data_IF_709970586513
#
_entry.id   IF_709970586513
#
_cell.length_a   1.000
_cell.length_b   1.000
_cell.length_c   1.000
_cell.angle_alpha   90.00
_cell.angle_beta   90.00
_cell.angle_gamma   90.00
#
_symmetry.space_group_name_H-M   'P 1'
#
loop_
_entity.id
_entity.type
_entity.pdbx_description
1 polymer ?
#
# COMPACT_ATOMS: atom_id res chain seq x y z
N UNK A 1 13.87 -4.41 22.22
CA UNK A 1 14.90 -5.08 21.83
C UNK A 1 14.91 -6.19 22.68
N UNK A 2 14.87 -7.42 21.88
CA UNK A 2 15.05 -8.52 22.63
C UNK A 2 16.14 -8.79 23.61
N UNK A 3 16.50 -8.86 24.40
CA UNK A 3 17.65 -9.26 25.28
C UNK A 3 18.12 -10.46 24.40
N UNK A 4 19.43 -10.88 24.13
CA UNK A 4 19.77 -12.53 24.16
C UNK A 4 19.70 -12.98 25.42
N UNK A 5 18.84 -14.28 25.40
CA UNK A 5 19.10 -15.18 26.63
C UNK A 5 20.02 -16.48 26.45
N UNK A 6 20.57 -16.99 27.17
CA UNK A 6 22.05 -17.87 27.69
C UNK A 6 21.35 -18.95 26.96
N UNK A 7 20.34 -19.39 26.23
CA UNK A 7 19.97 -20.55 26.04
C UNK A 7 19.70 -20.51 24.90
N UNK A 8 19.73 -19.47 24.43
CA UNK A 8 18.97 -19.07 22.80
C UNK A 8 19.59 -20.06 21.61
N UNK A 9 19.34 -20.86 21.23
CA UNK A 9 19.49 -21.38 19.90
C UNK A 9 20.19 -20.88 18.60
N UNK A 10 20.84 -21.21 17.96
CA UNK A 10 21.39 -20.82 16.47
C UNK A 10 20.16 -21.36 16.31
N UNK A 11 20.08 -20.33 14.91
CA UNK A 11 19.01 -20.32 13.84
C UNK A 11 19.10 -21.36 12.45
N UNK A 12 20.24 -21.88 12.75
CA UNK A 12 20.68 -23.05 11.74
C UNK A 12 20.26 -24.22 12.25
N UNK A 13 20.34 -24.54 13.97
CA UNK A 13 20.08 -25.67 14.84
C UNK A 13 18.34 -25.66 14.83
N UNK A 14 17.80 -24.66 15.11
CA UNK A 14 16.46 -24.65 14.77
C UNK A 14 16.01 -25.27 13.46
N UNK A 15 16.80 -24.50 12.91
CA UNK A 15 15.93 -25.08 11.04
C UNK A 15 16.17 -26.64 10.71
N UNK A 16 17.41 -27.06 11.59
CA UNK A 16 17.64 -28.53 11.74
C UNK A 16 16.50 -29.45 12.22
N UNK A 17 16.35 -28.85 13.71
CA UNK A 17 15.37 -29.86 14.49
C UNK A 17 13.84 -29.99 13.85
N UNK A 18 13.34 -28.93 12.34
CA UNK A 18 12.30 -28.74 11.45
C UNK A 18 12.07 -30.17 10.77
N UNK A 19 13.70 -30.91 10.39
CA UNK A 19 13.54 -31.58 9.59
C UNK A 19 13.43 -31.42 8.07
N UNK A 20 13.76 -30.13 8.14
CA UNK A 20 14.66 -29.53 6.61
C UNK A 20 15.45 -30.05 6.51
N UNK A 21 16.26 -30.80 6.68
CA UNK A 21 17.55 -31.71 6.30
C UNK A 21 16.85 -32.83 5.71
N UNK A 22 16.04 -33.09 5.97
CA UNK A 22 15.30 -34.58 5.36
C UNK A 22 14.84 -33.85 3.58
N UNK A 23 14.68 -32.74 3.62
CA UNK A 23 14.04 -31.75 2.35
C UNK A 23 15.25 -32.01 0.94
N UNK A 24 14.93 -32.44 -0.09
CA UNK A 24 15.66 -32.38 -1.32
C UNK A 24 15.48 -30.98 -1.97
N UNK A 25 14.38 -30.57 -1.86
CA UNK A 25 14.09 -29.14 -2.40
C UNK A 25 13.03 -28.44 -0.85
N UNK A 26 14.06 -27.11 -0.83
CA UNK A 26 12.57 -26.05 -0.16
C UNK A 26 12.61 -24.58 -1.05
N UNK A 27 11.17 -24.31 -0.71
CA UNK A 27 10.50 -22.85 -1.41
C UNK A 27 11.02 -22.10 -0.19
N UNK A 28 11.33 -20.94 -0.98
CA UNK A 28 11.52 -19.87 0.42
C UNK A 28 10.97 -18.56 -0.33
N UNK A 29 10.28 -17.98 0.00
CA UNK A 29 9.00 -16.72 0.17
C UNK A 29 9.37 -15.45 0.51
N UNK A 30 10.03 -14.77 -0.08
CA UNK A 30 9.98 -13.26 0.19
C UNK A 30 8.66 -12.18 0.06
N UNK A 31 8.80 -11.11 -0.55
CA UNK A 31 7.62 -10.05 -1.05
C UNK A 31 7.80 -10.21 -2.09
N UNK A 32 8.25 -10.11 -2.86
CA UNK A 32 8.78 -10.13 -4.92
C UNK A 32 8.60 -11.50 -5.42
N UNK A 33 8.16 -11.34 -7.17
CA UNK A 33 7.95 -11.80 -7.54
C UNK A 33 8.90 -11.54 -8.75
N UNK A 34 10.12 -12.35 -8.87
CA UNK A 34 10.78 -11.78 -9.73
C UNK A 34 10.46 -12.07 -11.61
N UNK A 35 10.79 -11.23 -12.25
CA UNK A 35 10.43 -11.39 -13.52
C UNK A 35 11.57 -10.76 -14.74
N UNK A 36 12.89 -10.94 -14.19
CA UNK A 36 14.18 -10.08 -14.95
C UNK A 36 14.50 -10.98 -16.26
N UNK A 37 14.59 -10.13 -16.77
CA UNK A 37 14.30 -11.25 -18.56
C UNK A 37 16.18 -11.41 -17.85
N UNK A 38 16.29 -12.54 -18.20
CA UNK A 38 17.65 -13.32 -18.78
C UNK A 38 18.41 -13.52 -17.10
N UNK A 39 17.71 -13.79 -16.13
CA UNK A 39 17.82 -14.50 -14.92
C UNK A 39 17.24 -15.70 -14.65
N UNK A 40 17.73 -16.54 -13.91
CA UNK A 40 17.35 -17.60 -13.73
C UNK A 40 16.32 -17.04 -12.02
N UNK A 41 15.06 -16.61 -12.23
CA UNK A 41 14.04 -15.74 -11.09
C UNK A 41 13.54 -17.08 -10.30
N UNK A 42 13.85 -18.30 -10.32
CA UNK A 42 13.90 -19.24 -9.32
C UNK A 42 15.10 -18.88 -7.98
N UNK A 43 16.18 -18.68 -8.49
CA UNK A 43 17.41 -18.65 -8.04
C UNK A 43 17.27 -16.78 -7.22
N UNK A 44 16.36 -16.51 -7.06
CA UNK A 44 16.46 -14.74 -6.69
C UNK A 44 15.50 -14.76 -5.28
N UNK A 45 16.41 -14.15 -4.37
CA UNK A 45 15.46 -13.99 -3.06
C UNK A 45 15.69 -12.78 -2.86
N UNK A 46 14.37 -12.26 -1.84
CA UNK A 46 14.48 -11.31 -1.30
C UNK A 46 14.41 -11.19 0.31
N UNK A 47 15.53 -12.63 0.63
CA UNK A 47 14.92 -12.46 2.44
C UNK A 47 16.71 -11.95 2.58
N UNK A 48 16.41 -11.76 4.05
CA UNK A 48 17.51 -11.52 5.05
C UNK A 48 19.21 -12.12 4.86
N UNK A 49 20.11 -12.17 4.79
CA UNK A 49 21.17 -13.00 3.94
C UNK A 49 20.88 -14.38 5.23
N UNK A 50 21.15 -13.67 6.53
CA UNK A 50 21.37 -14.63 7.11
C UNK A 50 20.55 -15.68 7.32
N UNK A 51 19.02 -15.60 7.12
CA UNK A 51 18.31 -16.26 7.14
C UNK A 51 18.57 -17.43 6.43
N UNK A 52 19.01 -17.12 4.36
CA UNK A 52 19.27 -18.07 3.91
C UNK A 52 20.16 -18.73 3.90
N UNK A 53 21.40 -17.87 4.73
CA UNK A 53 22.38 -18.50 5.18
C UNK A 53 22.23 -19.94 6.19
N UNK A 54 21.65 -19.59 7.44
CA UNK A 54 21.00 -19.99 8.47
C UNK A 54 20.77 -21.69 7.69
N UNK A 55 19.95 -21.43 6.81
CA UNK A 55 18.86 -22.86 5.86
C UNK A 55 19.48 -23.53 5.42
N UNK A 56 20.95 -22.76 4.44
CA UNK A 56 21.97 -23.55 4.07
C UNK A 56 23.31 -24.40 5.05
N UNK A 57 23.23 -23.62 5.96
CA UNK A 57 23.83 -24.56 6.88
C UNK A 57 22.93 -25.63 7.71
N UNK A 58 21.90 -25.56 7.58
CA UNK A 58 21.20 -26.69 7.95
C UNK A 58 20.64 -27.90 6.81
N UNK A 59 20.59 -28.00 5.45
CA UNK A 59 20.08 -28.33 5.19
C UNK A 59 21.20 -28.09 3.59
N UNK A 60 21.32 -29.68 2.44
CA UNK A 60 22.00 -29.53 1.58
C UNK A 60 20.56 -29.94 0.26
N UNK A 61 19.41 -29.24 0.79
CA UNK A 61 18.69 -28.93 0.06
C UNK A 61 18.53 -28.23 -1.44
N UNK A 62 17.97 -28.15 -2.61
CA UNK A 62 17.90 -27.57 -3.48
C UNK A 62 17.37 -26.25 -2.83
N UNK A 63 17.58 -24.61 -2.58
CA UNK A 63 16.66 -23.74 -2.27
C UNK A 63 15.98 -22.47 -3.88
N UNK A 64 14.98 -22.67 -3.59
CA UNK A 64 14.07 -22.41 -4.95
C UNK A 64 12.91 -21.16 -4.34
N UNK A 65 12.99 -19.91 -5.25
CA UNK A 65 11.87 -19.13 -4.93
C UNK A 65 10.57 -19.64 -5.23
N UNK A 66 9.42 -19.34 -4.37
CA UNK A 66 8.56 -20.29 -4.79
C UNK A 66 7.41 -18.84 -4.30
N UNK A 67 7.81 -17.71 -4.20
CA UNK A 67 6.58 -16.81 -3.87
C UNK A 67 5.61 -16.58 -5.17
N UNK A 68 5.64 -17.76 -6.42
CA UNK A 68 4.68 -17.61 -7.48
C UNK A 68 3.57 -18.62 -6.77
N UNK A 69 3.53 -19.60 -5.67
CA UNK A 69 2.61 -20.01 -5.25
C UNK A 69 1.70 -19.15 -4.46
N UNK A 70 2.25 -17.90 -3.96
CA UNK A 70 1.44 -16.69 -3.52
C UNK A 70 1.00 -16.14 -3.73
N UNK A 71 1.55 -15.22 -5.19
CA UNK A 71 1.49 -13.98 -5.96
C UNK A 71 1.31 -14.43 -6.89
N UNK A 72 1.76 -15.31 -7.78
CA UNK A 72 2.28 -15.50 -9.45
C UNK A 72 0.76 -15.92 -9.93
N UNK A 73 0.37 -15.31 -10.85
CA UNK A 73 -0.84 -15.15 -12.46
C UNK A 73 -1.97 -15.88 -11.74
N UNK A 74 -3.08 -16.41 -11.60
CA UNK A 74 -4.17 -16.60 -11.78
C UNK A 74 -4.59 -17.94 -10.68
N UNK A 75 -3.51 -18.64 -9.68
CA UNK A 75 -3.18 -19.45 -8.97
C UNK A 75 -2.31 -19.14 -8.44
N UNK A 76 -1.83 -18.35 -8.07
CA UNK A 76 -1.34 -17.43 -6.40
C UNK A 76 -2.08 -17.86 -5.74
N UNK A 77 -2.15 -18.15 -4.20
CA UNK A 77 -2.65 -18.28 -3.39
C UNK A 77 -3.61 -17.02 -2.52
N UNK A 78 -2.77 -15.75 -2.77
CA UNK A 78 -3.11 -14.93 -2.68
C UNK A 78 -3.87 -13.78 -3.55
N UNK A 79 -4.17 -14.71 -4.81
CA UNK A 79 -4.99 -13.67 -6.20
C UNK A 79 -6.72 -14.28 -6.08
N UNK A 80 -6.89 -15.36 -5.04
CA UNK A 80 -8.20 -15.67 -5.05
C UNK A 80 -8.48 -15.56 -3.48
N UNK A 81 -10.10 -14.79 -3.57
CA UNK A 81 -10.18 -14.57 -1.54
C UNK A 81 -11.59 -15.81 -1.30
N UNK A 82 -11.63 -16.55 -0.22
CA UNK A 82 -12.89 -17.05 0.34
C UNK A 82 -13.92 -15.88 0.57
N UNK A 83 -15.07 -16.12 1.16
CA UNK A 83 -16.21 -15.42 1.47
C UNK A 83 -15.98 -14.76 2.68
N UNK A 84 -14.99 -15.14 3.26
CA UNK A 84 -14.48 -14.76 4.77
C UNK A 84 -13.57 -13.54 4.65
N UNK A 85 -12.76 -13.73 3.58
CA UNK A 85 -11.62 -12.72 3.48
C UNK A 85 -12.38 -11.43 2.72
N UNK A 86 -13.01 -11.82 1.56
CA UNK A 86 -14.15 -10.24 1.08
C UNK A 86 -14.44 -9.64 2.31
N UNK A 87 -15.46 -10.42 3.40
CA UNK A 87 -16.13 -10.09 4.01
C UNK A 87 -15.05 -9.00 5.41
N UNK A 88 -13.63 -9.60 5.26
CA UNK A 88 -13.02 -8.88 6.11
C UNK A 88 -12.56 -7.77 5.25
N UNK A 89 -12.18 -7.84 4.01
CA UNK A 89 -11.72 -6.53 3.51
C UNK A 89 -12.67 -5.79 2.98
N UNK A 90 -13.66 -5.97 3.28
CA UNK A 90 -15.00 -4.61 2.60
C UNK A 90 -15.32 -4.25 4.36
N UNK A 91 -14.62 -4.87 5.53
CA UNK A 91 -14.96 -4.00 6.59
C UNK A 91 -13.60 -3.38 7.10
N UNK A 92 -12.45 -3.61 6.55
CA UNK A 92 -11.24 -2.82 6.38
C UNK A 92 -11.58 -1.51 5.36
N UNK A 93 -11.90 -1.76 4.32
CA UNK A 93 -12.29 -0.64 3.48
C UNK A 93 -13.51 0.31 3.96
N UNK A 94 -14.02 0.20 4.49
CA UNK A 94 -15.34 0.61 5.31
C UNK A 94 -14.63 1.55 6.64
N UNK A 95 -14.05 0.63 7.42
CA UNK A 95 -13.43 1.33 8.52
C UNK A 95 -12.26 2.57 8.24
N UNK A 96 -11.68 1.91 6.82
CA UNK A 96 -10.94 3.40 6.40
C UNK A 96 -11.61 4.55 5.93
N UNK A 97 -12.42 4.43 5.29
CA UNK A 97 -13.57 5.37 4.89
C UNK A 97 -14.19 6.26 6.10
N UNK A 98 -14.88 5.94 6.61
CA UNK A 98 -15.06 6.40 7.85
C UNK A 98 -13.97 6.97 8.79
N UNK A 99 -13.21 6.72 8.95
CA UNK A 99 -11.96 6.92 9.48
C UNK A 99 -11.41 8.59 8.84
N UNK A 100 -11.31 8.83 7.31
CA UNK A 100 -11.43 9.39 6.39
C UNK A 100 -11.78 10.48 6.33
N UNK A 101 -13.28 10.20 6.26
CA UNK A 101 -14.26 11.15 6.64
C UNK A 101 -14.40 11.85 8.25
N UNK A 102 -14.45 11.05 9.09
CA UNK A 102 -13.92 12.18 10.18
C UNK A 102 -13.15 12.77 10.10
N UNK A 103 -11.53 12.72 9.73
CA UNK A 103 -10.81 13.65 9.52
C UNK A 103 -10.77 14.62 8.57
N UNK A 104 -11.79 14.49 7.53
CA UNK A 104 -12.08 15.28 6.52
C UNK A 104 -12.86 16.59 6.94
N UNK A 105 -13.89 16.07 7.86
CA UNK A 105 -14.66 17.02 8.35
C UNK A 105 -13.94 17.70 9.68
N UNK A 106 -12.46 17.19 9.89
CA UNK A 106 -12.48 18.12 11.10
C UNK A 106 -11.19 18.86 10.56
N UNK A 107 -10.96 19.03 8.90
CA UNK A 107 -9.86 20.06 8.33
C UNK A 107 -10.56 21.41 8.55
N UNK A 108 -10.00 22.07 9.32
CA UNK A 108 -9.71 23.32 9.61
C UNK A 108 -8.47 24.16 10.02
N UNK A 109 -8.40 25.59 9.37
CA UNK A 109 -7.27 26.45 10.03
C UNK A 109 -7.11 25.81 11.45
N UNK A 110 -5.67 26.20 11.97
CA UNK A 110 -4.91 25.69 13.57
C UNK A 110 -5.11 24.55 13.96
N UNK A 111 -5.80 23.56 12.87
CA UNK A 111 -6.17 21.94 13.66
C UNK A 111 -4.47 21.35 13.38
N UNK A 112 -3.66 20.55 14.32
CA UNK A 112 -2.69 20.26 13.86
C UNK A 112 -2.61 18.80 13.30
N UNK A 113 -1.48 18.81 12.63
CA UNK A 113 -1.25 17.33 11.61
C UNK A 113 -1.35 16.30 12.45
N UNK A 114 -0.99 16.13 14.04
CA UNK A 114 -1.29 15.11 14.75
C UNK A 114 -2.71 14.76 15.38
N UNK A 115 -3.83 15.63 14.99
CA UNK A 115 -4.72 15.14 15.68
C UNK A 115 -5.63 14.71 14.34
N UNK A 116 -5.45 15.44 13.04
CA UNK A 116 -6.02 14.42 12.29
C UNK A 116 -5.19 13.06 12.22
N UNK A 117 -4.27 13.09 12.00
CA UNK A 117 -3.69 11.54 11.95
C UNK A 117 -3.99 10.38 13.06
N UNK A 118 -4.75 11.12 14.04
CA UNK A 118 -5.97 10.34 15.19
C UNK A 118 -6.82 10.28 15.27
N UNK A 119 -7.44 11.07 14.17
CA UNK A 119 -8.88 10.56 13.50
C UNK A 119 -8.78 9.06 12.23
N UNK A 120 -7.23 9.32 12.27
CA UNK A 120 -6.96 8.42 10.73
C UNK A 120 -6.99 6.49 11.37
N UNK A 121 -6.90 6.56 12.58
CA UNK A 121 -6.75 5.58 13.50
C UNK A 121 -8.04 4.64 13.63
N UNK A 122 -7.70 3.53 13.50
CA UNK A 122 -9.21 3.02 13.53
C UNK A 122 -9.45 1.63 14.68
N UNK A 123 -10.40 2.14 15.72
CA UNK A 123 -10.60 0.89 16.32
C UNK A 123 -9.43 -0.19 16.50
N UNK A 124 -8.98 0.12 17.14
CA UNK A 124 -7.25 -1.01 17.14
C UNK A 124 -7.49 -1.57 16.86
N UNK A 125 -7.43 -1.42 14.93
CA UNK A 125 -7.15 -2.44 13.96
C UNK A 125 -5.56 -1.63 13.59
N UNK A 126 -5.00 -3.03 13.50
CA UNK A 126 -3.67 -2.28 12.84
C UNK A 126 -3.66 -1.73 11.58
N UNK A 127 -3.01 -1.04 11.86
CA UNK A 127 -2.83 -0.04 10.22
C UNK A 127 -1.87 -0.74 9.07
N UNK A 128 -2.65 -1.02 8.35
CA UNK A 128 -2.24 -2.22 7.10
C UNK A 128 -0.76 -0.64 5.96
N UNK A 129 -1.34 0.08 6.46
CA UNK A 129 0.36 1.49 5.96
C UNK A 129 0.17 2.35 6.97
N UNK A 130 1.21 3.42 6.64
CA UNK A 130 1.73 4.03 7.45
C UNK A 130 0.44 5.21 7.33
N UNK A 131 0.12 6.07 8.46
CA UNK A 131 -0.52 7.10 8.80
C UNK A 131 -0.12 8.61 8.35
N UNK A 132 -0.70 8.51 7.09
CA UNK A 132 -0.13 10.22 6.40
C UNK A 132 -0.98 11.02 7.07
N UNK A 133 -0.74 12.32 7.41
CA UNK A 133 -1.46 13.45 7.34
C UNK A 133 -0.07 14.72 7.65
N UNK A 134 -0.08 15.40 6.54
CA UNK A 134 1.07 16.53 6.48
C UNK A 134 0.25 17.54 4.92
N UNK A 135 0.75 18.91 5.74
CA UNK A 135 0.29 20.25 5.22
C UNK A 135 1.34 20.64 4.91
N UNK A 136 1.42 21.64 3.46
CA UNK A 136 2.02 22.81 2.70
C UNK A 136 3.35 21.85 2.29
N UNK A 137 4.47 22.71 2.86
CA UNK A 137 5.82 22.33 2.46
C UNK A 137 6.25 21.18 2.97
N UNK A 138 5.29 20.56 4.14
CA UNK A 138 5.60 19.43 4.68
C UNK A 138 5.17 18.04 3.71
N UNK A 139 4.39 18.28 2.94
CA UNK A 139 3.63 17.17 2.01
C UNK A 139 4.50 17.19 1.13
N UNK A 140 4.68 18.65 0.30
CA UNK A 140 5.49 18.90 -1.07
C UNK A 140 6.86 18.25 -0.51
N UNK A 141 7.72 18.08 0.29
CA UNK A 141 9.27 17.15 0.55
C UNK A 141 8.66 16.04 0.90
N UNK A 142 7.72 15.15 1.06
CA UNK A 142 7.41 14.28 1.42
C UNK A 142 7.48 13.78 3.04
N UNK A 143 7.70 14.42 3.74
CA UNK A 143 7.61 14.62 5.02
C UNK A 143 5.93 14.64 5.89
N UNK A 144 5.53 13.06 5.18
CA UNK A 144 4.59 12.66 5.43
C UNK A 144 3.78 12.50 6.53
N UNK A 145 4.56 11.86 7.81
CA UNK A 145 3.87 12.02 8.90
C UNK A 145 3.45 12.96 9.41
N UNK A 146 1.96 12.62 10.62
CA UNK A 146 1.80 13.70 11.58
C UNK A 146 2.49 13.95 11.95
N UNK A 147 2.38 15.40 12.36
CA UNK A 147 3.12 16.28 13.46
C UNK A 147 3.10 16.87 14.52
N UNK A 148 3.16 17.94 14.88
CA UNK A 148 2.62 18.61 16.21
C UNK A 148 2.10 20.45 14.90
N UNK A 149 2.68 20.60 13.69
CA UNK A 149 2.52 21.46 12.79
C UNK A 149 0.97 21.55 12.86
N UNK A 150 0.87 22.83 12.97
CA UNK A 150 -0.75 23.30 12.35
C UNK A 150 -1.00 23.80 11.08
N UNK A 151 -2.18 23.08 10.53
CA UNK A 151 -2.43 23.36 9.30
C UNK A 151 -2.63 24.61 9.12
N UNK A 152 -2.86 25.28 8.07
CA UNK A 152 -2.87 26.32 7.46
C UNK A 152 -3.99 26.69 6.00
N UNK A 153 -4.70 27.94 6.36
CA UNK A 153 -5.69 28.32 5.07
C UNK A 153 -4.87 28.13 3.78
N UNK A 154 -5.35 27.79 2.73
CA UNK A 154 -4.32 27.82 1.30
C UNK A 154 -3.48 26.69 1.27
N UNK A 155 -2.87 26.19 1.97
CA UNK A 155 -1.86 25.46 1.89
C UNK A 155 -2.55 23.46 1.60
N UNK A 156 -1.56 23.04 1.01
CA UNK A 156 -1.81 21.78 0.15
C UNK A 156 -2.13 20.97 1.84
N UNK A 157 -2.58 19.75 1.37
CA UNK A 157 -3.35 18.76 2.92
C UNK A 157 -3.47 16.92 1.89
N UNK A 158 -2.12 16.42 2.55
CA UNK A 158 -2.57 14.87 2.47
C UNK A 158 -2.95 13.93 3.77
N UNK A 159 -3.73 12.93 3.32
CA UNK A 159 -4.25 12.57 4.32
C UNK A 159 -3.93 10.92 3.77
N UNK A 160 -3.79 9.73 4.41
CA UNK A 160 -3.98 8.31 4.02
C UNK A 160 -4.05 7.51 5.25
N UNK A 161 -4.82 6.54 5.28
CA UNK A 161 -4.79 5.50 5.94
C UNK A 161 -5.25 4.08 5.27
N UNK A 162 -5.17 2.96 5.96
CA UNK A 162 -5.45 1.95 5.03
C UNK A 162 -5.63 0.69 6.54
N UNK A 163 -6.26 -0.19 6.39
CA UNK A 163 -6.60 -1.29 7.05
C UNK A 163 -6.22 -2.67 5.97
N UNK A 164 -6.60 -3.88 6.96
CA UNK A 164 -6.48 -5.55 6.14
C UNK A 164 -7.34 -4.80 5.07
N UNK A 165 -7.24 -4.82 3.55
CA UNK A 165 -8.01 -5.23 2.39
C UNK A 165 -8.76 -3.38 2.10
N UNK A 166 -8.12 -2.42 2.89
CA UNK A 166 -8.75 -1.08 2.44
C UNK A 166 -7.79 0.08 2.93
N UNK A 167 -7.76 1.01 1.80
CA UNK A 167 -6.47 1.88 1.12
C UNK A 167 -7.36 3.31 0.81
N UNK A 168 -7.64 3.91 2.08
CA UNK A 168 -8.18 5.34 1.68
C UNK A 168 -7.54 6.47 1.65
N UNK A 169 -7.09 7.43 0.51
CA UNK A 169 -6.24 8.49 0.30
C UNK A 169 -6.84 9.59 0.43
N UNK A 170 -6.58 11.01 0.25
CA UNK A 170 -7.12 12.15 0.32
C UNK A 170 -6.18 13.29 0.13
N UNK A 171 -6.19 14.00 -0.95
CA UNK A 171 -5.20 15.19 -1.27
C UNK A 171 -5.81 16.36 -1.84
N UNK A 172 -5.61 17.37 -0.93
CA UNK A 172 -6.17 19.17 -1.87
C UNK A 172 -5.91 19.64 -1.31
N UNK A 173 -6.27 21.19 -1.03
CA UNK A 173 -6.48 21.98 -0.53
C UNK A 173 -7.16 22.90 0.57
N UNK A 174 -6.73 23.00 1.73
CA UNK A 174 -7.56 24.17 2.98
C UNK A 174 -7.71 24.97 2.78
N UNK A 175 -8.97 25.32 1.87
CA UNK A 175 -9.44 26.39 1.74
C UNK A 175 -11.35 26.26 1.87
N UNK A 176 -11.94 27.12 2.17
CA UNK A 176 -13.45 27.33 2.47
C UNK A 176 -14.01 27.24 1.11
N UNK A 177 -13.14 28.14 0.17
CA UNK A 177 -13.70 28.55 -1.10
C UNK A 177 -12.92 28.48 -2.11
N UNK A 178 -13.44 28.46 -3.54
CA UNK A 178 -12.57 28.07 -4.78
C UNK A 178 -11.37 29.89 -4.55
N UNK A 179 -11.84 30.97 -4.54
CA UNK A 179 -10.81 31.94 -4.48
C UNK A 179 -9.88 32.64 -3.57
N UNK A 180 -9.98 31.15 -2.57
CA UNK A 180 -8.78 30.57 -1.74
C UNK A 180 -7.48 30.23 -2.03
N UNK A 181 -7.60 29.44 -3.42
CA UNK A 181 -6.87 28.74 -3.60
C UNK A 181 -5.27 29.45 -3.95
N UNK A 182 -4.23 29.07 -3.88
CA UNK A 182 -2.75 29.71 -4.28
C UNK A 182 -3.32 30.42 -5.63
N UNK A 183 -2.89 31.26 -6.18
CA UNK A 183 -2.63 32.22 -7.48
C UNK A 183 -2.65 31.41 -8.58
N UNK A 184 -1.21 30.25 -8.77
CA UNK A 184 -0.56 29.40 -9.76
C UNK A 184 -1.60 28.03 -9.87
N UNK A 185 -2.69 28.11 -8.71
CA UNK A 185 -3.48 26.73 -8.84
C UNK A 185 -5.49 27.04 -8.97
N UNK A 186 -5.51 28.23 -9.31
CA UNK A 186 -6.92 28.75 -9.44
C UNK A 186 -7.53 27.82 -10.35
N UNK A 187 -7.13 27.24 -11.33
CA UNK A 187 -7.91 26.48 -11.55
C UNK A 187 -7.55 24.90 -11.50
N UNK A 188 -7.26 24.70 -10.31
CA UNK A 188 -6.84 23.22 -9.84
C UNK A 188 -8.60 22.84 -9.83
N UNK A 189 -9.66 23.18 -9.34
CA UNK A 189 -10.82 22.52 -9.09
C UNK A 189 -11.02 22.01 -10.53
N UNK A 190 -10.97 22.80 -11.81
CA UNK A 190 -11.89 22.26 -13.35
C UNK A 190 -10.51 21.80 -14.03
N UNK A 191 -9.30 21.88 -13.58
CA UNK A 191 -8.22 21.00 -14.50
C UNK A 191 -7.91 19.98 -13.70
N UNK A 192 -8.10 19.63 -12.58
CA UNK A 192 -7.15 18.55 -11.74
C UNK A 192 -8.86 17.53 -11.07
N UNK A 193 -9.94 17.96 -10.16
CA UNK A 193 -10.69 17.71 -9.52
C UNK A 193 -11.52 17.19 -10.22
N UNK A 194 -12.45 17.62 -11.44
CA UNK A 194 -13.32 17.70 -12.03
C UNK A 194 -12.70 16.48 -13.02
N UNK A 195 -11.52 16.70 -13.61
CA UNK A 195 -11.53 14.89 -14.68
C UNK A 195 -11.13 14.09 -13.83
N UNK A 196 -10.46 14.35 -12.55
CA UNK A 196 -10.15 12.98 -11.88
C UNK A 196 -11.26 12.41 -11.14
N UNK A 197 -12.10 12.90 -10.74
CA UNK A 197 -13.79 12.22 -10.75
C UNK A 197 -14.13 12.06 -11.45
N UNK A 198 -14.75 12.04 -12.87
CA UNK A 198 -14.78 11.92 -13.80
C UNK A 198 -14.03 10.59 -14.38
N UNK A 199 -12.66 10.31 -14.13
CA UNK A 199 -11.77 9.42 -13.99
C UNK A 199 -12.32 8.65 -13.36
N UNK A 200 -12.74 8.67 -11.84
CA UNK A 200 -13.16 7.46 -11.05
C UNK A 200 -14.53 7.37 -11.34
N UNK A 201 -15.44 7.73 -11.67
CA UNK A 201 -16.35 7.30 -11.81
C UNK A 201 -17.12 6.80 -13.25
N UNK A 202 -15.95 6.93 -14.24
CA UNK A 202 -15.68 6.05 -15.35
C UNK A 202 -15.27 4.94 -14.79
N UNK A 203 -14.18 4.82 -13.91
CA UNK A 203 -13.45 3.32 -13.59
C UNK A 203 -14.96 2.45 -12.82
N UNK A 204 -15.44 3.13 -11.81
CA UNK A 204 -16.56 2.57 -11.21
C UNK A 204 -18.03 2.00 -11.68
N UNK A 205 -17.98 2.64 -12.99
CA UNK A 205 -19.32 2.52 -14.28
C UNK A 205 -18.76 1.07 -14.95
N UNK A 206 -17.29 0.85 -15.10
CA UNK A 206 -16.61 0.39 -16.21
C UNK A 206 -16.38 -1.13 -15.69
N UNK A 207 -15.46 -0.74 -14.48
CA UNK A 207 -14.96 -2.26 -14.05
C UNK A 207 -16.01 -3.37 -13.46
N UNK A 208 -15.58 -4.74 -14.15
CA UNK A 208 -16.53 -5.93 -13.90
C UNK A 208 -15.61 -7.21 -13.73
N UNK A 209 -16.25 -7.68 -13.25
CA UNK A 209 -15.68 -9.30 -13.09
C UNK A 209 -14.97 -9.65 -14.93
N UNK A 210 -14.17 -10.56 -14.92
CA UNK A 210 -13.62 -10.56 -16.03
C UNK A 210 -12.65 -9.47 -16.91
N UNK A 211 -12.67 -8.53 -16.28
CA UNK A 211 -11.88 -7.24 -16.87
C UNK A 211 -10.15 -7.55 -16.66
N UNK A 212 -10.21 -7.44 -17.87
CA UNK A 212 -8.02 -7.53 -17.65
C UNK A 212 -7.57 -6.18 -17.10
N UNK A 213 -6.57 -6.19 -15.97
CA UNK A 213 -6.00 -5.12 -15.25
C UNK A 213 -5.45 -3.96 -16.53
N UNK A 214 -4.91 -4.90 -17.81
CA UNK A 214 -4.55 -4.10 -18.85
C UNK A 214 -6.02 -3.20 -19.45
N UNK A 215 -7.06 -3.47 -19.83
CA UNK A 215 -8.10 -3.23 -20.38
C UNK A 215 -8.68 -1.74 -19.26
N UNK A 216 -8.59 -2.22 -17.87
CA UNK A 216 -8.85 -1.07 -16.76
C UNK A 216 -7.96 -0.01 -16.84
N UNK A 217 -6.26 -0.16 -17.18
CA UNK A 217 -5.67 1.02 -17.08
C UNK A 217 -5.97 1.86 -18.61
N UNK A 218 -6.28 1.28 -19.95
CA UNK A 218 -6.22 1.74 -21.40
C UNK A 218 -7.68 2.41 -20.84
N UNK A 219 -8.75 1.94 -20.20
CA UNK A 219 -9.37 2.92 -19.70
C UNK A 219 -9.46 4.44 -19.16
N UNK A 220 -8.55 4.05 -18.33
CA UNK A 220 -8.17 5.59 -17.56
C UNK A 220 -7.31 6.26 -18.08
N UNK A 221 -6.59 5.43 -18.95
CA UNK A 221 -5.18 6.67 -19.42
C UNK A 221 -6.29 7.05 -20.79
N UNK A 222 -7.33 6.88 -21.38
CA UNK A 222 -7.55 7.64 -22.27
C UNK A 222 -8.62 8.73 -22.02
N UNK A 223 -9.28 8.78 -21.08
CA UNK A 223 -10.27 9.43 -19.73
C UNK A 223 -9.02 10.83 -18.37
N UNK A 224 -7.96 10.26 -18.76
CA UNK A 224 -7.23 10.79 -17.38
C UNK A 224 -5.40 10.48 -18.40
N UNK A 225 -5.16 11.27 -19.26
CA UNK A 225 -3.63 10.46 -19.71
C UNK A 225 -2.80 11.21 -19.05
N UNK A 226 -2.03 10.36 -18.31
CA UNK A 226 -0.57 10.10 -17.76
C UNK A 226 0.11 11.48 -17.87
N UNK A 227 0.23 11.55 -19.36
CA UNK A 227 1.30 12.79 -20.38
C UNK A 227 1.39 13.68 -19.66
N UNK A 228 -0.37 13.99 -19.43
CA UNK A 228 -1.03 15.16 -18.90
C UNK A 228 -1.09 15.64 -17.12
N UNK A 229 -1.49 14.45 -16.68
CA UNK A 229 -1.81 13.77 -14.49
C UNK A 229 -0.71 13.28 -13.66
N UNK A 230 0.22 13.22 -14.39
CA UNK A 230 1.38 12.33 -13.88
C UNK A 230 1.38 11.36 -13.41
N UNK A 231 0.02 10.76 -13.26
CA UNK A 231 0.20 9.67 -12.48
C UNK A 231 0.69 8.20 -12.60
N UNK A 232 0.95 8.18 -11.83
CA UNK A 232 2.11 7.00 -11.44
C UNK A 232 1.67 5.23 -11.23
N UNK A 233 0.55 5.06 -10.46
CA UNK A 233 -0.11 3.98 -10.01
C UNK A 233 -0.89 3.40 -11.14
N UNK A 234 -0.60 1.51 -10.86
CA UNK A 234 -1.67 1.19 -12.15
C UNK A 234 -3.13 1.23 -11.56
N UNK A 235 -4.12 1.70 -12.17
CA UNK A 235 -5.32 1.68 -12.01
C UNK A 235 -5.93 0.35 -12.54
N UNK A 236 -6.05 -0.08 -10.83
CA UNK A 236 -6.87 -1.68 -10.87
C UNK A 236 -5.99 -3.08 -10.51
N UNK A 237 -4.41 -2.33 -9.88
CA UNK A 237 -3.55 -3.00 -9.56
C UNK A 237 -4.72 -4.34 -7.90
N UNK A 238 -4.05 -5.42 -7.75
CA UNK A 238 -4.49 -5.62 -6.73
C UNK A 238 -4.04 -4.78 -5.58
N UNK A 239 -4.81 -4.72 -4.65
CA UNK A 239 -4.47 -4.32 -3.03
C UNK A 239 -4.39 -5.33 -2.19
N UNK A 240 -3.06 -5.59 -1.59
CA UNK A 240 -2.98 -6.70 -0.49
C UNK A 240 -2.43 -6.54 0.63
N UNK A 241 -2.92 -7.22 1.68
CA UNK A 241 -2.02 -6.74 3.11
C UNK A 241 -0.72 -5.99 2.70
N UNK A 242 0.12 -6.25 1.99
CA UNK A 242 1.66 -6.32 2.16
C UNK A 242 2.00 -5.37 0.88
N UNK A 243 1.20 -3.94 0.51
CA UNK A 243 1.44 -3.45 -0.70
C UNK A 243 2.44 -2.32 -0.88
N UNK A 244 3.29 -2.52 0.32
CA UNK A 244 5.08 -1.83 0.69
C UNK A 244 5.57 -2.11 -0.16
N UNK A 245 5.35 -2.45 -1.69
CA UNK A 245 5.96 -2.61 -2.45
C UNK A 245 6.44 -1.17 -3.65
#
# INVERSE_FOLDING_TARGET
PNQPIDNEKPLAQLFSETGLSAMSKIGLVGWKMFTATGSDNAKLFDLPWFIVEAIKQSTHAELINAAHLFIGGDKGARTVNNANEIAHYEYGANLASRCMLAALDAVEPGIREVDLGALLTGEGQFPSVVTIAAAGQRFEKANLYPSYKKVERGQSLSMTTGFKGGLSSRSGFVIAEENELPENQRDYLDRVVKPYFGAVATWLEQIKIGMPGGELYDLVERVLPKAQYGWHLNPGHLSADEEWM
#
